data_IF_145193461756
#
_entry.id   IF_145193461756
#
_cell.length_a   1.000
_cell.length_b   1.000
_cell.length_c   1.000
_cell.angle_alpha   90.00
_cell.angle_beta   90.00
_cell.angle_gamma   90.00
#
_symmetry.space_group_name_H-M   'P 1'
#
loop_
_entity.id
_entity.type
_entity.pdbx_description
1 polymer ?
#
# COMPACT_ATOMS: atom_id res chain seq x y z
N UNK A 1 16.11 -17.26 2.84
CA UNK A 1 16.11 -15.79 2.60
C UNK A 1 15.80 -15.22 4.07
N UNK A 2 17.23 -14.60 4.14
CA UNK A 2 17.15 -13.90 5.59
C UNK A 2 16.80 -12.65 5.92
N UNK A 3 16.30 -11.82 4.77
CA UNK A 3 15.93 -10.60 4.75
C UNK A 3 15.19 -10.13 3.70
N UNK A 4 13.57 -10.00 4.31
CA UNK A 4 12.94 -9.53 3.36
C UNK A 4 12.18 -7.72 4.10
N UNK A 5 11.98 -7.13 2.87
CA UNK A 5 11.68 -5.68 2.53
C UNK A 5 10.02 -6.02 2.17
N UNK A 6 8.95 -5.73 3.19
CA UNK A 6 7.90 -5.48 2.75
C UNK A 6 7.38 -3.97 2.50
N UNK A 7 7.21 -3.47 1.49
CA UNK A 7 5.90 -2.48 1.48
C UNK A 7 4.80 -2.17 2.32
N UNK A 8 4.87 -1.49 2.77
CA UNK A 8 3.61 -0.99 3.52
C UNK A 8 3.00 0.13 3.38
N UNK A 9 1.38 -0.45 2.63
CA UNK A 9 0.30 0.74 2.65
C UNK A 9 -0.15 1.44 3.48
N UNK A 10 -0.35 0.46 4.82
CA UNK A 10 -1.14 0.85 5.72
C UNK A 10 -1.11 -0.57 6.84
N UNK A 11 -1.31 0.12 8.32
CA UNK A 11 -1.47 -1.17 8.61
C UNK A 11 -2.19 -2.20 9.19
N UNK A 12 -3.53 -1.62 8.49
CA UNK A 12 -4.62 -3.24 8.24
C UNK A 12 -4.36 -4.03 7.21
N UNK A 13 -3.66 -3.89 6.21
CA UNK A 13 -2.79 -4.23 4.64
C UNK A 13 -1.88 -5.73 5.57
N UNK A 14 -0.97 -4.89 6.48
CA UNK A 14 0.44 -5.27 6.62
C UNK A 14 -0.07 -6.61 7.95
N UNK A 15 -1.03 -6.77 8.26
CA UNK A 15 -1.19 -7.83 9.51
C UNK A 15 -1.37 -9.18 9.20
N UNK A 16 -1.74 -9.92 7.86
CA UNK A 16 -2.23 -10.64 7.35
C UNK A 16 -0.88 -10.88 6.62
N UNK A 17 0.06 -10.24 5.68
CA UNK A 17 1.05 -10.55 5.40
C UNK A 17 2.35 -10.92 6.38
N UNK A 18 2.61 -10.10 7.16
CA UNK A 18 3.63 -10.08 8.27
C UNK A 18 3.26 -11.60 9.02
N UNK A 19 1.67 -11.61 9.75
CA UNK A 19 1.73 -13.45 9.78
C UNK A 19 1.85 -14.43 9.20
N UNK A 20 1.76 -14.04 7.52
CA UNK A 20 2.02 -15.20 6.63
C UNK A 20 3.55 -15.76 6.52
N UNK A 21 3.99 -14.05 6.44
CA UNK A 21 5.73 -14.53 6.18
C UNK A 21 6.08 -14.92 7.42
N UNK A 22 5.74 -14.43 8.72
CA UNK A 22 6.62 -15.28 10.13
C UNK A 22 5.65 -16.70 9.97
N UNK A 23 4.70 -17.14 9.23
CA UNK A 23 4.70 -18.18 9.34
C UNK A 23 5.39 -19.52 8.10
N UNK A 24 5.65 -18.75 7.45
CA UNK A 24 6.72 -19.29 6.64
C UNK A 24 8.50 -19.05 7.41
N UNK A 25 8.66 -18.70 8.83
CA UNK A 25 9.84 -18.18 8.82
C UNK A 25 10.75 -17.15 8.26
N UNK A 26 9.81 -16.23 7.94
CA UNK A 26 10.15 -15.07 7.66
C UNK A 26 10.02 -13.81 8.26
N UNK A 27 11.03 -12.85 8.82
CA UNK A 27 10.70 -11.89 9.76
C UNK A 27 10.61 -10.36 8.83
N UNK A 28 9.75 -9.89 8.14
CA UNK A 28 9.81 -8.87 7.60
C UNK A 28 10.54 -7.89 7.67
N UNK A 29 10.60 -6.83 7.58
CA UNK A 29 10.95 -5.27 7.63
C UNK A 29 9.98 -4.58 6.92
N UNK A 30 9.14 -3.74 7.42
CA UNK A 30 7.99 -2.84 6.71
C UNK A 30 8.88 -1.75 6.50
N UNK A 31 8.35 -1.04 4.81
CA UNK A 31 9.20 0.00 4.22
C UNK A 31 7.59 1.24 4.41
N UNK A 32 7.18 1.90 4.79
CA UNK A 32 6.83 3.23 4.54
C UNK A 32 6.97 4.07 3.22
N UNK A 33 6.68 3.87 2.44
CA UNK A 33 6.68 4.89 1.48
C UNK A 33 5.37 5.24 0.44
N UNK A 34 4.89 6.15 0.65
CA UNK A 34 3.11 6.40 0.29
C UNK A 34 2.97 7.57 -0.36
N UNK A 35 3.82 8.17 -1.47
CA UNK A 35 2.99 9.04 -1.81
C UNK A 35 1.67 9.95 -2.59
N UNK A 36 1.39 8.66 -2.68
CA UNK A 36 -0.25 8.24 -3.60
C UNK A 36 -1.34 8.56 -2.66
N UNK A 37 -0.98 8.85 -0.96
CA UNK A 37 -2.24 8.91 -0.32
C UNK A 37 -2.08 10.18 0.20
N UNK A 38 -3.42 10.40 0.01
CA UNK A 38 -4.25 12.25 0.01
C UNK A 38 -5.60 11.57 0.97
N UNK A 39 -5.98 13.15 1.38
CA UNK A 39 -5.22 14.24 1.78
C UNK A 39 -4.27 13.65 2.96
N UNK A 40 -3.44 15.04 3.59
CA UNK A 40 -2.76 14.73 4.47
C UNK A 40 -3.03 13.88 5.51
N UNK A 41 -3.99 14.22 6.50
CA UNK A 41 -4.96 13.79 7.10
C UNK A 41 -4.85 12.39 7.05
N UNK A 42 -5.59 11.44 6.30
CA UNK A 42 -5.31 10.31 5.92
C UNK A 42 -3.89 9.58 5.79
N UNK A 43 -2.81 10.64 5.30
CA UNK A 43 -1.35 9.44 5.00
C UNK A 43 -1.12 9.92 6.46
N UNK A 44 -1.09 10.72 7.30
CA UNK A 44 -0.53 10.90 8.42
C UNK A 44 -1.50 9.54 9.00
N UNK A 45 -2.71 9.33 9.39
CA UNK A 45 -3.83 8.62 10.45
C UNK A 45 -2.36 7.09 9.67
N UNK A 46 -2.50 6.60 8.76
CA UNK A 46 -1.59 5.50 8.29
C UNK A 46 -0.95 5.05 8.58
N UNK A 47 -0.04 6.43 8.35
CA UNK A 47 1.84 6.65 8.80
C UNK A 47 1.63 6.31 9.98
N UNK A 48 1.10 6.53 11.08
CA UNK A 48 0.84 7.01 12.74
C UNK A 48 0.20 5.27 13.06
N UNK A 49 -0.83 5.11 12.38
CA UNK A 49 -1.45 3.58 12.66
C UNK A 49 -0.19 2.54 12.01
N UNK A 50 0.45 2.27 11.09
CA UNK A 50 1.33 1.54 10.91
C UNK A 50 2.67 1.91 12.22
N UNK A 51 3.26 2.46 12.39
CA UNK A 51 4.28 2.72 13.47
C UNK A 51 3.51 2.22 14.95
N UNK A 52 2.26 2.56 15.29
CA UNK A 52 2.05 1.61 16.62
C UNK A 52 1.87 0.32 16.23
N UNK A 53 1.71 -0.46 14.94
CA UNK A 53 0.90 -1.49 14.94
C UNK A 53 2.73 -2.34 14.74
N UNK A 54 3.75 -1.44 14.38
CA UNK A 54 4.94 -2.01 14.21
C UNK A 54 5.37 -2.20 15.82
N UNK A 55 5.33 -0.89 16.87
CA UNK A 55 5.85 -1.37 18.13
C UNK A 55 5.48 -2.32 18.73
N UNK A 56 3.48 -2.55 18.33
CA UNK A 56 2.59 -3.80 19.42
C UNK A 56 3.20 -5.39 18.66
N UNK A 57 3.39 -5.33 17.57
CA UNK A 57 3.87 -6.56 16.80
C UNK A 57 5.50 -7.09 17.15
N UNK A 58 6.41 -5.66 16.87
CA UNK A 58 7.59 -5.70 16.95
C UNK A 58 8.20 -6.13 15.99
N UNK A 59 7.53 -5.64 14.65
CA UNK A 59 8.06 -5.16 13.39
C UNK A 59 8.74 -4.14 13.35
N UNK A 60 9.81 -4.14 12.59
CA UNK A 60 10.83 -2.96 12.30
C UNK A 60 9.99 -2.09 11.42
N UNK A 61 9.73 -0.98 11.62
CA UNK A 61 9.47 -0.02 10.54
C UNK A 61 10.61 0.93 9.93
N UNK A 62 10.51 1.50 8.43
CA UNK A 62 10.89 1.91 8.36
C UNK A 62 10.29 3.39 7.66
N UNK A 63 10.54 4.55 7.30
CA UNK A 63 10.12 5.81 7.30
C UNK A 63 10.85 6.66 6.28
N UNK A 64 10.37 6.39 4.91
CA UNK A 64 10.38 7.55 3.55
C UNK A 64 9.43 8.53 3.62
N UNK A 65 9.63 9.64 3.79
CA UNK A 65 8.90 10.63 4.20
C UNK A 65 8.95 11.24 2.66
N UNK A 66 7.45 10.76 1.70
CA UNK A 66 7.33 11.95 0.42
C UNK A 66 5.78 12.16 0.82
N UNK A 67 5.24 12.98 1.14
CA UNK A 67 4.14 13.43 0.92
C UNK A 67 3.63 14.25 -0.26
N UNK A 68 2.98 14.35 -1.43
CA UNK A 68 3.13 14.55 -2.55
C UNK A 68 1.89 14.65 -3.23
N UNK A 69 0.71 15.10 -2.81
CA UNK A 69 -0.16 15.88 -3.67
C UNK A 69 0.20 16.24 -4.78
N UNK A 70 0.61 17.34 -5.19
CA UNK A 70 1.00 17.75 -6.52
C UNK A 70 1.41 17.23 -7.30
N UNK A 71 2.46 16.53 -7.02
CA UNK A 71 3.46 15.49 -8.05
C UNK A 71 2.91 14.66 -8.54
N UNK A 72 1.92 13.90 -7.59
CA UNK A 72 1.03 13.11 -7.76
C UNK A 72 0.33 13.21 -8.66
N UNK A 73 -0.75 14.24 -8.70
CA UNK A 73 -1.68 14.98 -9.79
C UNK A 73 -1.06 14.83 -10.95
N UNK A 74 -0.05 15.79 -10.83
CA UNK A 74 0.86 16.27 -12.38
C UNK A 74 0.82 15.05 -13.22
N UNK A 75 1.72 14.10 -12.27
CA UNK A 75 2.13 12.82 -13.01
C UNK A 75 1.03 11.94 -13.80
N UNK A 76 -0.06 12.23 -13.13
CA UNK A 76 -1.43 11.14 -13.50
C UNK A 76 -2.31 12.05 -14.43
N UNK A 77 -2.17 13.15 -14.16
CA UNK A 77 -3.55 13.90 -14.87
C UNK A 77 -3.51 14.00 -16.57
N UNK A 78 -2.83 13.03 -17.23
CA UNK A 78 -2.91 13.27 -18.86
C UNK A 78 -4.04 11.72 -18.91
N UNK A 79 -3.72 10.76 -18.06
CA UNK A 79 -4.87 9.66 -17.80
C UNK A 79 -4.64 9.06 -16.46
N UNK A 80 -6.16 9.37 -16.02
CA UNK A 80 -6.53 9.21 -14.59
C UNK A 80 -6.41 7.80 -14.26
N UNK A 81 -7.51 7.60 -15.70
CA UNK A 81 -8.13 6.39 -15.52
C UNK A 81 -6.37 4.80 -15.49
N UNK A 82 -5.63 5.09 -16.14
CA UNK A 82 -4.34 4.38 -15.71
C UNK A 82 -3.66 4.42 -14.76
N UNK A 83 -3.72 5.38 -13.94
CA UNK A 83 -3.18 6.03 -12.93
C UNK A 83 -2.08 5.37 -12.04
N UNK A 84 -3.17 4.20 -11.60
CA UNK A 84 -2.70 2.79 -10.71
C UNK A 84 -1.29 2.13 -11.52
N UNK A 85 -1.11 2.18 -13.15
CA UNK A 85 0.27 1.73 -13.33
C UNK A 85 1.41 2.59 -12.83
N UNK A 86 1.23 4.30 -12.68
CA UNK A 86 2.27 4.89 -12.07
C UNK A 86 2.61 4.59 -10.67
N UNK A 87 1.22 4.77 -10.04
CA UNK A 87 1.33 4.09 -8.37
C UNK A 87 1.42 3.42 -8.04
N UNK A 88 1.71 2.22 -8.67
CA UNK A 88 2.41 0.85 -8.39
C UNK A 88 3.92 1.28 -8.73
N UNK A 89 4.43 1.28 -9.63
CA UNK A 89 5.83 1.76 -10.27
C UNK A 89 6.78 2.79 -9.25
N UNK A 90 5.92 4.25 -8.71
CA UNK A 90 6.86 4.81 -8.01
C UNK A 90 6.86 3.76 -6.47
N UNK A 91 5.70 2.88 -6.34
CA UNK A 91 6.13 2.32 -4.89
C UNK A 91 7.05 0.97 -4.61
N UNK A 92 6.74 0.44 -5.95
CA UNK A 92 7.96 -1.05 -5.78
C UNK A 92 8.88 -0.72 -6.52
N UNK A 93 8.98 0.37 -7.65
CA UNK A 93 10.38 1.08 -7.69
C UNK A 93 11.14 1.60 -6.42
N UNK A 94 10.28 2.48 -5.14
CA UNK A 94 11.26 2.61 -3.95
C UNK A 94 10.91 1.76 -3.51
N UNK A 95 10.38 0.83 -3.38
CA UNK A 95 11.08 0.00 -2.44
C UNK A 95 11.86 -1.49 -3.12
N UNK A 96 12.07 -1.27 -4.03
CA UNK A 96 13.27 -2.35 -4.56
C UNK A 96 14.09 -1.74 -4.97
N UNK A 97 14.64 -0.47 -4.77
CA UNK A 97 15.43 0.32 -5.05
C UNK A 97 16.07 0.56 -3.52
N UNK A 98 15.32 0.49 -2.46
CA UNK A 98 15.82 0.73 -0.81
C UNK A 98 16.45 -0.41 -0.38
N UNK A 99 15.64 -1.81 -0.93
CA UNK A 99 15.82 -3.27 -0.75
C UNK A 99 17.30 -3.84 -1.45
N UNK A 100 17.34 -3.15 -2.83
CA UNK A 100 18.88 -2.98 -3.07
C UNK A 100 20.06 -2.43 -2.08
N UNK A 101 19.45 -1.20 -1.88
CA UNK A 101 20.36 -0.43 -1.06
C UNK A 101 21.26 -0.81 0.14
N UNK A 102 19.79 -1.62 0.70
CA UNK A 102 19.96 -2.16 2.36
C UNK A 102 20.79 -2.95 2.25
N UNK A 103 20.53 -4.12 1.27
CA UNK A 103 20.92 -5.53 1.20
C UNK A 103 19.81 -6.50 1.51
N UNK A 104 18.67 -6.15 1.17
CA UNK A 104 17.59 -7.19 1.44
C UNK A 104 17.89 -8.10 0.44
N UNK A 105 17.37 -9.73 0.40
CA UNK A 105 17.20 -10.28 -0.63
C UNK A 105 16.44 -10.27 -1.41
N UNK A 106 15.35 -9.93 -0.64
CA UNK A 106 14.02 -9.91 -1.71
C UNK A 106 13.23 -8.35 -0.87
N UNK A 107 12.14 -8.09 -1.69
CA UNK A 107 11.18 -7.48 -1.38
C UNK A 107 9.68 -7.66 -1.92
N UNK A 108 8.61 -7.14 -1.14
CA UNK A 108 7.20 -7.88 -1.74
C UNK A 108 6.23 -6.45 -1.31
N UNK A 109 5.00 -6.59 -1.14
CA UNK A 109 4.17 -5.40 -0.95
C UNK A 109 3.01 -6.02 -0.55
N UNK A 110 2.56 -4.76 0.89
CA UNK A 110 0.93 -5.78 1.28
C UNK A 110 -0.04 -4.88 0.16
N UNK A 111 0.35 -4.39 -0.80
CA UNK A 111 -0.80 -4.34 -1.86
C UNK A 111 -1.57 -5.72 -2.20
N UNK A 112 -0.16 -6.82 -2.40
CA UNK A 112 -1.32 -7.91 -2.69
C UNK A 112 -2.16 -8.64 -2.07
N UNK A 113 -2.36 -8.06 -0.86
CA UNK A 113 -3.61 -8.69 -0.01
C UNK A 113 -5.02 -8.18 -0.52
N UNK A 114 -5.09 -6.98 -1.41
CA UNK A 114 -6.16 -6.47 -1.39
C UNK A 114 -6.82 -6.97 -3.01
N UNK A 115 -8.20 -7.38 -2.47
CA UNK A 115 -8.68 -8.25 -4.08
C UNK A 115 -9.36 -6.86 -5.07
N UNK A 116 -9.10 -5.41 -4.55
CA UNK A 116 -9.36 -4.48 -5.33
C UNK A 116 -8.33 -4.18 -5.94
N UNK A 117 -6.98 -4.12 -5.91
CA UNK A 117 -5.85 -4.14 -6.80
C UNK A 117 -5.75 -4.44 -7.90
N UNK A 118 -5.41 -4.33 -8.93
CA UNK A 118 -4.96 -5.03 -10.45
C UNK A 118 -3.30 -5.88 -9.96
N UNK A 119 -3.83 -7.20 -9.89
CA UNK A 119 -2.63 -8.03 -9.30
C UNK A 119 -1.51 -8.37 -10.77
N UNK A 120 -2.10 -8.88 -11.38
CA UNK A 120 -1.26 -9.17 -12.61
C UNK A 120 -0.48 -8.07 -13.29
N UNK A 121 -1.20 -5.88 -12.72
CA UNK A 121 -0.12 -5.07 -13.02
C UNK A 121 0.77 -5.27 -11.71
N UNK A 122 0.81 -5.20 -10.43
CA UNK A 122 1.26 -5.82 -9.57
C UNK A 122 2.27 -6.06 -9.70
N UNK A 123 2.17 -7.53 -10.48
CA UNK A 123 3.63 -8.58 -10.11
C UNK A 123 3.93 -8.15 -11.16
N UNK A 124 4.13 -8.15 -12.61
CA UNK A 124 4.23 -7.10 -13.56
C UNK A 124 5.70 -5.99 -13.09
N UNK A 125 4.79 -5.07 -12.46
CA UNK A 125 5.46 -4.06 -12.09
C UNK A 125 6.50 -4.49 -10.81
N UNK A 126 6.61 -5.19 -9.73
CA UNK A 126 7.38 -5.65 -8.87
C UNK A 126 8.47 -6.42 -9.56
N UNK A 127 7.67 -7.39 -10.51
CA UNK A 127 9.20 -7.87 -11.31
C UNK A 127 10.03 -7.26 -12.33
N UNK A 128 9.53 -6.39 -12.66
CA UNK A 128 9.94 -5.19 -13.62
C UNK A 128 11.34 -4.56 -12.68
N UNK A 129 10.38 -3.67 -11.42
CA UNK A 129 11.47 -3.05 -10.52
C UNK A 129 12.81 -4.31 -9.94
N UNK A 130 12.04 -5.26 -9.95
CA UNK A 130 13.50 -6.39 -9.22
C UNK A 130 14.06 -6.44 -9.95
N UNK A 131 14.10 -6.75 -11.24
CA UNK A 131 15.25 -7.01 -12.51
C UNK A 131 15.90 -5.53 -12.60
N UNK A 132 15.42 -4.47 -12.47
CA UNK A 132 15.70 -3.40 -12.55
C UNK A 132 17.01 -2.90 -11.00
N UNK A 133 16.78 -3.46 -10.22
CA UNK A 133 17.49 -2.86 -9.08
C UNK A 133 18.42 -4.53 -8.92
N UNK A 134 18.38 -5.09 -9.20
CA UNK A 134 19.31 -6.73 -9.34
C UNK A 134 18.24 -7.54 -7.49
N UNK A 135 17.40 -6.92 -7.24
CA UNK A 135 16.59 -7.53 -6.08
C UNK A 135 15.21 -8.26 -6.73
N UNK A 136 15.24 -9.46 -5.47
CA UNK A 136 13.90 -10.63 -6.19
C UNK A 136 12.72 -9.46 -5.30
N UNK A 137 11.93 -9.72 -6.41
CA UNK A 137 10.20 -9.47 -6.07
C UNK A 137 9.43 -10.68 -5.55
N UNK A 138 9.49 -10.82 -4.41
CA UNK A 138 8.82 -11.71 -3.59
C UNK A 138 7.15 -11.82 -3.95
N UNK A 139 6.77 -12.21 -4.91
CA UNK A 139 5.43 -12.62 -4.87
C UNK A 139 4.56 -13.45 -4.46
N UNK A 140 3.91 -13.28 -3.43
CA UNK A 140 3.10 -13.97 -2.78
C UNK A 140 1.37 -13.47 -2.60
N UNK A 141 0.70 -13.78 -3.28
CA UNK A 141 -0.74 -13.63 -3.62
C UNK A 141 -1.32 -13.94 -1.85
N UNK A 142 -1.65 -12.94 -0.84
CA UNK A 142 -2.41 -12.49 0.04
C UNK A 142 -4.01 -12.36 0.29
N UNK A 143 -4.11 -12.53 -0.58
CA UNK A 143 -5.87 -12.16 -1.11
C UNK A 143 -6.57 -13.16 -0.01
N UNK A 144 -6.41 -14.76 -0.13
CA UNK A 144 -7.25 -15.42 0.81
C UNK A 144 -7.60 -14.99 2.41
N UNK A 145 -6.69 -14.70 2.80
CA UNK A 145 -6.44 -13.70 4.43
C UNK A 145 -7.01 -12.43 4.26
N UNK A 146 -7.47 -11.36 3.36
CA UNK A 146 -8.35 -10.07 3.45
C UNK A 146 -9.04 -10.45 4.48
N UNK A 147 -10.14 -10.74 4.45
CA UNK A 147 -10.82 -10.79 5.57
C UNK A 147 -10.28 -11.18 7.03
N UNK A 148 -9.58 -11.87 7.58
CA UNK A 148 -8.67 -12.48 8.47
C UNK A 148 -8.17 -10.69 9.09
N UNK A 149 -7.48 -10.54 8.00
CA UNK A 149 -6.33 -9.43 8.25
C UNK A 149 -7.40 -8.10 8.66
N UNK A 150 -8.46 -7.63 8.54
CA UNK A 150 -9.28 -6.61 8.65
C UNK A 150 -9.77 -7.23 9.32
N UNK A 151 -10.37 -8.60 10.11
CA UNK A 151 -11.02 -8.87 11.33
C UNK A 151 -9.83 -8.55 12.64
N UNK A 152 -8.40 -8.94 12.64
CA UNK A 152 -7.46 -8.87 13.41
C UNK A 152 -7.09 -7.50 13.58
N UNK A 153 -7.09 -6.36 12.49
CA UNK A 153 -6.68 -4.99 12.59
C UNK A 153 -7.65 -4.35 13.54
N UNK A 154 -9.19 -4.92 13.24
CA UNK A 154 -10.30 -4.43 14.06
C UNK A 154 -10.28 -4.45 15.47
N UNK A 155 -9.58 -6.05 15.67
CA UNK A 155 -9.60 -6.06 17.51
C UNK A 155 -8.83 -5.48 17.74
N UNK A 156 -7.27 -5.27 17.09
CA UNK A 156 -6.29 -4.51 17.57
C UNK A 156 -6.63 -3.07 17.70
N UNK A 157 -7.56 -2.50 17.26
CA UNK A 157 -8.23 -0.99 17.43
C UNK A 157 -7.48 -0.14 16.59
N UNK A 158 -6.78 -1.10 15.47
CA UNK A 158 -6.44 -0.43 14.48
C UNK A 158 -7.16 1.29 14.05
N UNK A 159 -6.77 1.80 12.51
CA UNK A 159 -7.60 2.86 12.00
C UNK A 159 -7.34 2.02 10.70
N UNK A 160 -8.74 2.11 10.53
CA UNK A 160 -9.47 1.22 8.88
C UNK A 160 -9.86 2.52 7.99
N UNK A 161 -8.82 2.26 7.00
CA UNK A 161 -9.28 3.08 5.93
C UNK A 161 -10.21 2.72 4.59
N UNK A 162 -10.24 3.42 4.38
CA UNK A 162 -12.23 3.77 3.68
C UNK A 162 -11.65 3.61 2.05
N UNK A 163 -10.67 3.90 1.79
CA UNK A 163 -10.33 3.82 -0.01
C UNK A 163 -8.78 3.75 -0.25
N UNK A 164 -8.48 3.46 -1.37
CA UNK A 164 -7.13 2.72 -1.75
C UNK A 164 -6.24 3.74 -1.17
N UNK A 165 -6.40 5.15 -1.27
CA UNK A 165 -5.24 5.81 -1.10
C UNK A 165 -5.53 7.29 -1.61
N UNK A 166 -5.46 7.38 -2.91
CA UNK A 166 -5.53 8.97 -4.06
C UNK A 166 -6.94 9.15 -3.46
N UNK A 167 -6.50 10.53 -4.00
CA UNK A 167 -7.53 11.79 -3.90
C UNK A 167 -8.76 11.09 -4.97
N UNK A 168 -8.38 10.45 -6.19
CA UNK A 168 -9.17 9.97 -7.26
C UNK A 168 -10.10 8.45 -6.53
N UNK A 169 -9.43 7.64 -5.88
CA UNK A 169 -9.90 6.83 -5.10
C UNK A 169 -10.71 6.91 -4.37
N UNK A 170 -10.87 8.00 -3.70
CA UNK A 170 -11.68 8.49 -2.46
C UNK A 170 -12.68 9.18 -3.58
N UNK A 171 -13.31 9.89 -4.79
CA UNK A 171 -13.98 10.64 -5.09
C UNK A 171 -14.73 9.25 -5.79
N UNK A 172 -14.22 8.20 -5.92
CA UNK A 172 -14.32 6.80 -6.95
C UNK A 172 -15.16 6.24 -5.45
N UNK A 173 -14.92 5.83 -4.61
CA UNK A 173 -15.34 5.13 -3.31
C UNK A 173 -16.82 5.85 -3.01
N UNK A 174 -16.86 7.25 -3.20
CA UNK A 174 -18.15 7.66 -2.78
C UNK A 174 -18.88 8.71 -4.24
N UNK A 175 -18.49 8.39 -5.16
CA UNK A 175 -19.06 8.09 -6.93
C UNK A 175 -20.96 8.11 -6.35
N UNK A 176 -21.59 7.27 -6.11
CA UNK A 176 -22.99 7.51 -5.98
C UNK A 176 -23.64 8.23 -5.15
N UNK A 177 -22.54 8.95 -3.81
CA UNK A 177 -23.25 9.80 -2.85
C UNK A 177 -23.27 10.99 -3.99
N UNK A 178 -21.94 11.07 -4.40
CA UNK A 178 -22.01 12.56 -5.13
C UNK A 178 -22.86 12.79 -6.08
N UNK A 179 -23.42 11.44 -6.77
CA UNK A 179 -24.44 11.94 -7.89
C UNK A 179 -25.70 11.87 -7.20
N UNK A 180 -26.22 11.25 -6.17
CA UNK A 180 -27.13 11.29 -5.29
C UNK A 180 -27.33 12.61 -4.83
N UNK A 181 -25.95 13.39 -4.57
CA UNK A 181 -25.84 14.89 -3.70
C UNK A 181 -26.80 16.05 -5.23
N UNK A 182 -26.00 15.97 -6.47
CA UNK A 182 -25.97 16.55 -7.65
C UNK A 182 -27.71 16.21 -7.79
N UNK A 183 -27.77 15.75 -8.05
CA UNK A 183 -30.01 15.31 -8.29
C UNK A 183 -30.37 15.89 -7.19
N UNK A 184 -29.96 16.15 -6.05
CA UNK A 184 -31.33 16.59 -4.81
C UNK A 184 -30.97 18.39 -5.11
N UNK A 185 -29.93 18.23 -4.96
CA UNK A 185 -29.86 20.52 -5.18
C UNK A 185 -30.00 20.79 -6.85
N UNK A 186 -30.31 19.39 -7.87
CA UNK A 186 -30.56 20.66 -9.32
C UNK A 186 -32.32 20.87 -9.13
N UNK A 187 -32.16 19.93 -7.61
CA UNK A 187 -34.20 20.01 -7.97
C UNK A 187 -34.70 21.61 -7.08
N UNK A 188 -33.64 21.42 -6.38
CA UNK A 188 -34.00 22.84 -5.67
C UNK A 188 -34.08 24.24 -6.51
#
# INVERSE_FOLDING_TARGET
MDKLLLHSCCAPCSVYCVDTLRADGIEPTSLWFNPNIHPWTEYDARRRTLLEYGEKEHVEVHILEDYSLRDFVRAVSADIDHRCAHCYTIRLGTAAKYAADHGYDAFTSSLLISPYQNHELLKAVGETMGKKYGVEFYYRDFRPGFREGQAKAREMGLYMQKYCGCIFSEEDRYSTKIEKAKKRYAEE
#
